data_IF_742968457162
#
_entry.id   IF_742968457162
#
_cell.length_a   1.000
_cell.length_b   1.000
_cell.length_c   1.000
_cell.angle_alpha   90.00
_cell.angle_beta   90.00
_cell.angle_gamma   90.00
#
_symmetry.space_group_name_H-M   'P 1'
#
loop_
_entity.id
_entity.type
_entity.pdbx_description
1 polymer ?
#
# COMPACT_ATOMS: atom_id res chain seq x y z
N UNK A 1 25.29 -11.80 -31.05
CA UNK A 1 25.46 -12.96 -29.83
C UNK A 1 26.97 -13.25 -29.49
N UNK A 2 27.86 -13.15 -29.86
CA UNK A 2 29.18 -13.81 -29.21
C UNK A 2 29.76 -12.31 -28.39
N UNK A 3 29.57 -11.11 -28.62
CA UNK A 3 29.98 -9.99 -28.06
C UNK A 3 29.42 -10.32 -26.30
N UNK A 4 27.99 -10.18 -26.50
CA UNK A 4 26.96 -10.45 -25.14
C UNK A 4 27.22 -12.00 -24.61
N UNK A 5 27.92 -12.66 -25.42
CA UNK A 5 28.45 -14.50 -24.86
C UNK A 5 29.74 -14.05 -24.01
N UNK A 6 30.56 -13.46 -24.64
CA UNK A 6 32.17 -12.89 -24.41
C UNK A 6 32.19 -12.03 -23.27
N UNK A 7 31.44 -11.25 -23.08
CA UNK A 7 31.39 -10.29 -21.94
C UNK A 7 30.64 -10.60 -20.24
N UNK A 8 29.49 -11.57 -20.83
CA UNK A 8 29.03 -12.71 -19.65
C UNK A 8 29.97 -13.56 -19.20
N UNK A 9 30.97 -14.27 -20.20
CA UNK A 9 32.06 -15.39 -19.37
C UNK A 9 32.99 -14.40 -18.77
N UNK A 10 33.17 -12.72 -19.00
CA UNK A 10 34.54 -12.23 -18.15
C UNK A 10 33.77 -12.10 -17.02
N UNK A 11 32.49 -11.76 -17.00
CA UNK A 11 31.69 -11.74 -15.26
C UNK A 11 31.93 -12.63 -14.92
N UNK A 12 31.32 -13.44 -14.97
CA UNK A 12 31.37 -14.93 -14.55
C UNK A 12 33.37 -15.46 -14.16
N UNK A 13 33.90 -15.30 -14.46
CA UNK A 13 35.68 -15.17 -14.44
C UNK A 13 35.80 -14.43 -13.58
N UNK A 14 35.12 -13.21 -13.16
CA UNK A 14 35.62 -12.26 -12.10
C UNK A 14 34.76 -12.99 -11.31
N UNK A 15 33.56 -13.92 -11.23
CA UNK A 15 32.76 -13.86 -9.75
C UNK A 15 32.02 -13.15 -9.71
N UNK A 16 31.30 -12.79 -10.99
CA UNK A 16 29.87 -12.15 -10.52
C UNK A 16 28.68 -12.65 -10.46
N UNK A 17 28.16 -12.83 -9.50
CA UNK A 17 26.97 -13.33 -9.19
C UNK A 17 25.92 -13.23 -8.32
N UNK A 18 24.75 -12.12 -8.70
CA UNK A 18 23.97 -11.19 -8.53
C UNK A 18 22.81 -12.04 -8.19
N UNK A 19 22.43 -12.37 -7.17
CA UNK A 19 21.39 -12.76 -6.54
C UNK A 19 20.01 -11.72 -6.71
N UNK A 20 19.33 -11.13 -7.95
CA UNK A 20 18.40 -10.47 -8.08
C UNK A 20 17.47 -10.17 -6.53
N UNK A 21 16.80 -11.82 -6.34
CA UNK A 21 15.43 -11.71 -5.91
C UNK A 21 15.60 -11.02 -4.28
N UNK A 22 16.54 -10.59 -3.39
CA UNK A 22 16.40 -10.56 -2.50
C UNK A 22 16.92 -8.88 -2.36
N UNK A 23 16.86 -8.49 -3.64
CA UNK A 23 17.40 -7.11 -3.43
C UNK A 23 16.63 -6.15 -3.16
N UNK A 24 14.96 -6.79 -3.18
CA UNK A 24 14.20 -5.58 -3.57
C UNK A 24 13.59 -6.34 -2.44
N UNK A 25 13.50 -7.58 -1.68
CA UNK A 25 13.04 -7.63 -0.68
C UNK A 25 13.56 -7.40 0.71
N UNK A 26 12.61 -7.15 1.92
CA UNK A 26 13.02 -6.93 3.22
C UNK A 26 13.21 -8.06 3.61
N UNK A 27 14.41 -8.71 4.52
CA UNK A 27 14.30 -9.58 5.01
C UNK A 27 13.97 -9.97 5.93
N UNK A 28 12.90 -8.78 7.11
CA UNK A 28 11.94 -8.83 7.81
C UNK A 28 11.02 -7.85 8.02
N UNK A 29 9.86 -8.24 8.27
CA UNK A 29 9.01 -6.97 7.99
C UNK A 29 8.14 -7.68 9.51
N UNK A 30 7.64 -6.73 10.12
CA UNK A 30 6.58 -6.70 11.17
C UNK A 30 5.75 -5.43 10.75
N UNK A 31 4.21 -6.37 10.82
CA UNK A 31 3.28 -5.47 10.90
C UNK A 31 2.49 -5.79 12.86
N UNK A 32 1.91 -4.47 12.86
CA UNK A 32 1.72 -4.48 13.98
C UNK A 32 0.07 -4.12 13.93
N UNK A 33 -1.21 -3.83 14.54
CA UNK A 33 -2.21 -3.25 14.85
C UNK A 33 -2.83 -2.97 16.41
N UNK A 34 -2.88 -1.63 16.56
CA UNK A 34 -3.45 -1.21 18.04
C UNK A 34 -4.99 -1.09 17.41
N UNK A 35 -5.65 -1.65 19.01
CA UNK A 35 -7.17 -1.31 19.09
C UNK A 35 -7.59 -0.29 20.45
N UNK A 36 -8.36 0.61 20.52
CA UNK A 36 -8.78 1.17 21.81
C UNK A 36 -9.98 0.75 21.44
N UNK A 37 -10.94 0.60 22.32
CA UNK A 37 -12.30 0.96 22.85
C UNK A 37 -12.77 1.52 24.17
N UNK A 38 -12.98 2.61 24.27
CA UNK A 38 -14.18 3.43 25.53
C UNK A 38 -15.30 2.93 24.81
N UNK A 39 -16.12 2.45 26.09
CA UNK A 39 -17.49 2.64 25.90
C UNK A 39 -18.33 3.15 27.61
N UNK A 40 -19.59 3.45 27.46
CA UNK A 40 -20.34 4.13 28.81
C UNK A 40 -21.29 4.48 28.28
N UNK A 41 -22.49 4.51 29.62
CA UNK A 41 -23.64 5.25 29.60
C UNK A 41 -24.38 4.96 30.85
N UNK A 42 -25.56 5.33 30.97
CA UNK A 42 -26.43 5.12 31.41
C UNK A 42 -27.91 4.52 30.60
N UNK A 43 -29.47 4.33 31.28
CA UNK A 43 -30.36 4.29 31.14
C UNK A 43 -30.81 4.89 29.67
N UNK A 44 -30.16 6.52 29.28
CA UNK A 44 -30.40 7.23 29.11
C UNK A 44 -29.68 7.57 27.76
N UNK A 45 -28.35 7.48 28.01
CA UNK A 45 -27.31 7.78 26.89
C UNK A 45 -26.07 6.42 26.96
N UNK A 46 -25.73 5.77 25.92
CA UNK A 46 -25.16 5.35 25.54
C UNK A 46 -24.16 5.44 24.44
N UNK A 47 -22.90 5.62 25.11
CA UNK A 47 -21.55 5.76 23.88
C UNK A 47 -20.72 4.98 23.83
N UNK A 48 -20.12 5.05 22.44
CA UNK A 48 -18.81 4.42 22.72
C UNK A 48 -17.94 4.83 21.56
N UNK A 49 -16.75 5.03 21.73
CA UNK A 49 -14.95 5.37 20.95
C UNK A 49 -14.50 4.34 20.55
N UNK A 50 -14.30 4.60 19.75
CA UNK A 50 -12.83 3.48 19.07
C UNK A 50 -12.02 4.24 18.11
N UNK A 51 -10.51 3.60 18.33
CA UNK A 51 -9.68 3.88 17.76
C UNK A 51 -8.96 2.51 17.18
N UNK A 52 -8.18 2.84 16.28
CA UNK A 52 -7.94 1.51 15.53
C UNK A 52 -6.76 2.06 14.80
N UNK A 53 -5.20 1.77 14.70
CA UNK A 53 -4.25 1.92 13.51
C UNK A 53 -3.46 0.41 13.58
N UNK A 54 -3.67 0.55 12.24
CA UNK A 54 -2.48 -0.71 11.52
C UNK A 54 -1.18 -0.01 10.70
N UNK A 55 -0.36 -0.75 10.77
CA UNK A 55 0.62 -0.45 10.15
C UNK A 55 0.77 -1.83 9.46
N UNK A 56 1.07 -1.79 8.15
CA UNK A 56 1.38 -2.83 7.41
C UNK A 56 2.36 -2.68 6.85
N UNK A 57 3.69 -2.74 6.79
CA UNK A 57 4.90 -2.78 5.55
C UNK A 57 5.30 -3.96 4.61
N UNK A 58 5.59 -3.16 3.84
CA UNK A 58 5.31 -4.48 2.24
C UNK A 58 6.35 -5.52 2.36
N UNK A 59 6.52 -6.34 1.58
CA UNK A 59 7.25 -7.62 1.17
C UNK A 59 8.70 -7.06 0.52
N UNK A 60 8.32 -5.96 -0.01
CA UNK A 60 9.34 -5.38 -1.20
C UNK A 60 9.81 -3.73 -0.10
N UNK A 61 10.97 -4.03 -0.29
CA UNK A 61 11.43 -1.90 0.83
C UNK A 61 10.90 -0.68 0.32
N UNK A 62 10.76 -0.29 1.18
CA UNK A 62 10.08 1.16 0.75
C UNK A 62 8.59 0.92 0.89
N UNK A 63 7.76 -0.17 1.11
CA UNK A 63 6.67 -0.42 0.56
C UNK A 63 5.63 -0.17 1.69
N UNK A 64 4.16 -0.10 1.92
CA UNK A 64 3.79 -0.53 3.44
C UNK A 64 1.92 0.33 2.85
N UNK A 65 1.36 -0.38 3.95
CA UNK A 65 0.16 0.31 4.20
C UNK A 65 -0.18 0.54 5.43
N UNK A 66 -0.34 1.79 5.81
CA UNK A 66 -0.59 2.21 7.23
C UNK A 66 -2.87 2.65 7.32
N UNK A 67 -2.52 2.46 8.02
CA UNK A 67 -4.61 2.66 8.31
C UNK A 67 -5.22 3.34 9.66
N UNK A 68 -5.22 4.42 9.87
CA UNK A 68 -6.26 4.86 11.19
C UNK A 68 -7.58 4.84 10.87
N UNK A 69 -8.25 4.13 11.95
CA UNK A 69 -9.39 4.28 11.71
C UNK A 69 -10.12 4.91 13.33
N UNK A 70 -11.48 5.48 12.93
CA UNK A 70 -11.98 6.51 14.24
C UNK A 70 -13.40 5.64 14.24
N UNK A 71 -13.99 5.55 15.09
CA UNK A 71 -15.38 4.98 15.39
C UNK A 71 -15.90 6.00 17.00
N UNK A 72 -17.12 6.45 16.01
CA UNK A 72 -17.99 7.36 17.60
C UNK A 72 -19.32 6.78 17.41
N UNK A 73 -19.38 6.08 18.11
CA UNK A 73 -21.45 6.43 18.33
C UNK A 73 -21.94 6.48 19.74
N UNK A 74 -23.20 7.19 19.73
CA UNK A 74 -23.67 7.43 20.34
C UNK A 74 -25.06 6.89 20.06
N UNK A 75 -25.67 6.84 21.13
CA UNK A 75 -27.35 6.38 21.09
C UNK A 75 -27.78 7.25 22.60
N UNK A 76 -29.13 7.67 22.37
CA UNK A 76 -30.01 8.97 23.36
C UNK A 76 -31.29 8.13 23.38
N UNK A 77 -31.81 7.76 24.52
CA UNK A 77 -32.93 6.94 24.39
C UNK A 77 -33.54 8.19 25.35
N UNK A 78 -35.03 8.53 25.03
CA UNK A 78 -35.97 9.69 25.58
C UNK A 78 -37.23 9.02 25.71
N UNK A 79 -37.62 8.57 26.88
CA UNK A 79 -39.00 7.49 26.86
C UNK A 79 -39.08 6.27 25.32
N UNK A 80 -40.22 6.41 25.05
CA UNK A 80 -40.29 5.50 23.55
C UNK A 80 -39.51 5.80 22.28
N UNK A 81 -38.65 7.16 22.59
CA UNK A 81 -37.83 7.53 21.23
C UNK A 81 -35.95 7.25 21.42
N UNK A 82 -35.69 6.65 20.47
CA UNK A 82 -34.31 6.36 20.36
C UNK A 82 -33.54 7.37 19.44
N UNK A 83 -32.60 7.87 19.30
CA UNK A 83 -31.71 8.69 18.81
C UNK A 83 -30.49 7.46 18.58
N UNK A 84 -30.07 7.19 17.54
CA UNK A 84 -28.72 6.64 17.49
C UNK A 84 -27.79 7.64 16.24
N UNK A 85 -26.74 8.04 16.28
CA UNK A 85 -25.76 8.34 15.48
C UNK A 85 -24.48 7.61 15.72
N UNK A 86 -23.92 7.17 14.54
CA UNK A 86 -22.55 6.59 14.41
C UNK A 86 -21.66 7.15 12.99
N UNK A 87 -20.36 7.51 13.87
CA UNK A 87 -19.67 8.52 12.73
C UNK A 87 -18.35 7.47 12.80
N UNK A 88 -18.08 7.03 11.27
CA UNK A 88 -16.84 6.55 11.10
C UNK A 88 -15.55 7.14 10.48
N UNK A 89 -14.51 7.19 10.60
CA UNK A 89 -13.53 7.74 10.02
C UNK A 89 -12.12 6.90 9.62
N UNK A 90 -11.75 7.02 8.15
CA UNK A 90 -11.04 6.04 7.90
C UNK A 90 -10.07 6.51 7.09
N UNK A 91 -8.69 7.01 7.32
CA UNK A 91 -7.36 7.24 6.81
C UNK A 91 -6.62 5.75 6.22
N UNK A 92 -5.98 5.93 5.25
CA UNK A 92 -5.30 5.31 4.60
C UNK A 92 -4.62 5.69 3.94
N UNK A 93 -3.14 5.24 4.00
CA UNK A 93 -2.15 6.15 2.95
C UNK A 93 -1.80 4.84 2.80
N UNK A 94 -1.44 4.43 1.36
CA UNK A 94 -0.38 3.61 1.00
C UNK A 94 0.76 3.86 -0.11
N UNK A 95 1.91 3.25 0.14
CA UNK A 95 3.22 3.48 -0.31
C UNK A 95 4.03 2.42 -1.20
N UNK A 96 4.12 2.67 -2.21
CA UNK A 96 4.58 1.76 -3.65
C UNK A 96 5.99 2.01 -3.59
N UNK A 97 6.65 0.89 -3.69
CA UNK A 97 8.49 0.25 -3.67
C UNK A 97 8.82 1.35 -4.78
N UNK A 98 9.76 2.12 -4.29
CA UNK A 98 11.05 2.90 -5.53
C UNK A 98 11.39 1.93 -6.38
N UNK A 99 11.52 -0.03 -5.56
CA UNK A 99 12.07 -0.74 -5.88
C UNK A 99 11.56 -1.37 -7.27
N UNK A 100 10.53 -0.88 -7.97
CA UNK A 100 9.64 -1.33 -9.11
C UNK A 100 8.56 -2.74 -8.67
N UNK A 101 8.40 -3.42 -9.74
CA UNK A 101 7.74 -4.89 -9.76
C UNK A 101 8.89 -5.83 -9.49
N UNK A 102 8.36 -6.70 -8.40
CA UNK A 102 9.16 -8.24 -7.99
C UNK A 102 9.39 -8.66 -9.45
N UNK A 103 8.28 -9.19 -10.31
CA UNK A 103 8.61 -9.62 -11.49
C UNK A 103 9.70 -9.42 -12.15
N UNK A 104 10.08 -7.72 -12.38
CA UNK A 104 11.38 -7.61 -13.01
C UNK A 104 12.64 -7.78 -12.65
N UNK A 105 12.80 -8.34 -11.70
CA UNK A 105 14.08 -9.08 -11.01
C UNK A 105 14.23 -10.47 -11.56
N UNK A 106 13.11 -11.05 -11.18
CA UNK A 106 12.62 -12.52 -11.37
C UNK A 106 13.07 -12.65 -13.63
N UNK A 107 13.45 -11.72 -14.08
CA UNK A 107 14.19 -12.05 -15.39
C UNK A 107 15.71 -11.48 -15.88
N UNK A 108 16.39 -11.07 -14.92
CA UNK A 108 17.49 -10.58 -15.15
C UNK A 108 18.39 -11.67 -14.83
N UNK A 109 19.44 -11.32 -15.47
CA UNK A 109 20.71 -12.24 -15.56
C UNK A 109 21.67 -12.04 -14.26
N UNK A 110 21.75 -13.19 -13.16
CA UNK A 110 22.91 -13.17 -12.73
C UNK A 110 24.62 -13.20 -12.71
N UNK A 111 24.52 -12.82 -13.97
CA UNK A 111 25.74 -12.75 -14.65
C UNK A 111 26.29 -11.13 -14.83
N UNK A 112 25.36 -10.46 -14.60
CA UNK A 112 25.97 -9.25 -14.77
C UNK A 112 26.04 -8.24 -13.25
N UNK A 113 26.88 -7.36 -13.33
CA UNK A 113 27.08 -6.17 -12.49
C UNK A 113 26.09 -4.97 -12.74
N UNK A 114 25.51 -4.71 -11.34
CA UNK A 114 24.38 -3.92 -10.78
C UNK A 114 24.87 -2.25 -10.63
N UNK A 115 26.51 -2.71 -10.05
CA UNK A 115 26.92 -1.53 -9.69
C UNK A 115 28.11 -0.96 -10.74
N UNK A 116 29.01 0.07 -10.45
CA UNK A 116 30.05 0.52 -11.32
C UNK A 116 30.87 0.11 -10.06
N UNK A 117 32.34 0.58 -10.69
CA UNK A 117 33.73 0.40 -9.46
C UNK A 117 33.37 1.65 -8.74
N UNK A 118 32.68 2.55 -8.69
CA UNK A 118 32.48 3.84 -7.75
C UNK A 118 31.36 3.38 -6.40
N UNK A 119 30.56 2.44 -7.05
CA UNK A 119 29.45 1.63 -6.22
C UNK A 119 28.35 2.10 -6.38
N UNK A 120 28.24 3.00 -7.86
CA UNK A 120 26.65 3.63 -7.83
C UNK A 120 25.68 2.35 -9.12
N UNK A 121 24.73 2.89 -8.85
CA UNK A 121 23.60 2.13 -9.65
C UNK A 121 24.23 2.11 -11.40
N UNK A 122 24.20 1.42 -12.06
CA UNK A 122 24.55 1.07 -13.31
C UNK A 122 23.06 1.29 -13.88
N UNK A 123 22.96 1.97 -14.88
CA UNK A 123 21.00 2.34 -15.04
C UNK A 123 20.62 1.78 -16.36
N UNK A 124 21.70 0.97 -17.25
CA UNK A 124 21.52 -0.10 -18.58
C UNK A 124 22.54 -1.63 -17.97
N UNK A 125 21.82 -2.15 -17.94
CA UNK A 125 22.56 -3.61 -17.90
C UNK A 125 22.87 -4.71 -18.81
N UNK A 126 22.06 -4.56 -19.84
CA UNK A 126 22.42 -5.32 -20.93
C UNK A 126 21.39 -4.69 -22.46
N UNK A 127 22.29 -4.69 -23.57
CA UNK A 127 22.21 -4.47 -24.46
C UNK A 127 21.63 -5.66 -25.30
N UNK A 128 20.62 -6.17 -25.89
CA UNK A 128 20.76 -6.80 -26.75
C UNK A 128 19.92 -6.50 -28.15
N UNK A 129 20.54 -7.43 -29.59
CA UNK A 129 20.48 -7.29 -30.68
C UNK A 129 19.07 -8.34 -31.16
N UNK A 130 18.13 -7.78 -31.26
CA UNK A 130 17.25 -8.98 -31.47
C UNK A 130 16.55 -8.41 -33.16
N UNK A 131 16.27 -9.79 -33.52
CA UNK A 131 15.60 -9.93 -35.45
C UNK A 131 14.38 -9.33 -35.12
N UNK A 132 13.62 -8.96 -35.79
CA UNK A 132 11.82 -8.93 -35.97
C UNK A 132 11.59 -9.27 -37.81
N UNK A 133 10.52 -9.36 -38.07
CA UNK A 133 10.49 -9.73 -39.41
C UNK A 133 10.44 -8.58 -40.14
N UNK A 134 10.90 -7.30 -39.47
CA UNK A 134 10.91 -5.93 -40.07
C UNK A 134 12.65 -5.46 -40.23
N UNK A 135 13.47 -6.24 -39.31
CA UNK A 135 14.73 -5.89 -39.39
C UNK A 135 15.77 -5.88 -38.26
N UNK A 136 16.71 -5.59 -37.85
CA UNK A 136 17.15 -5.55 -36.07
C UNK A 136 16.66 -4.63 -35.77
N UNK A 137 17.00 -4.31 -34.45
CA UNK A 137 16.55 -3.66 -33.24
C UNK A 137 17.68 -3.94 -31.65
N UNK A 138 17.97 -3.03 -30.94
CA UNK A 138 18.57 -3.12 -29.54
C UNK A 138 17.29 -3.03 -28.60
N UNK A 139 17.31 -4.22 -27.85
CA UNK A 139 16.51 -3.98 -26.80
C UNK A 139 17.37 -4.04 -25.54
N UNK A 140 17.19 -3.02 -24.97
CA UNK A 140 18.07 -2.76 -23.83
C UNK A 140 17.26 -3.00 -22.39
N UNK A 141 18.00 -3.81 -21.71
CA UNK A 141 17.44 -4.16 -20.13
C UNK A 141 18.26 -3.21 -18.80
N UNK A 142 17.37 -2.88 -18.38
CA UNK A 142 17.63 -1.83 -17.25
C UNK A 142 17.52 -2.24 -16.01
N UNK A 143 18.53 -1.28 -15.16
CA UNK A 143 18.43 -1.65 -13.89
C UNK A 143 17.38 -1.33 -12.74
N UNK A 144 16.16 -1.72 -12.33
CA UNK A 144 15.63 -1.50 -11.70
C UNK A 144 15.55 -0.76 -10.57
N UNK A 145 16.77 -1.17 -10.21
CA UNK A 145 17.87 -0.65 -8.69
C UNK A 145 18.15 0.67 -8.72
N UNK A 146 18.31 1.02 -10.23
CA UNK A 146 18.13 2.59 -10.38
C UNK A 146 17.33 3.48 -9.87
N UNK A 147 15.98 2.78 -10.01
CA UNK A 147 14.55 3.84 -9.80
C UNK A 147 15.29 4.07 -8.06
N UNK A 148 15.63 3.63 -7.39
CA UNK A 148 15.94 3.85 -6.16
C UNK A 148 16.81 5.21 -5.79
N UNK A 149 17.65 5.61 -6.59
CA UNK A 149 18.60 6.54 -6.63
C UNK A 149 17.73 7.76 -7.27
N UNK A 150 16.54 7.68 -7.94
CA UNK A 150 15.68 8.82 -7.96
C UNK A 150 14.83 9.15 -6.71
N UNK A 151 14.56 10.56 -6.36
CA UNK A 151 13.39 11.20 -5.06
C UNK A 151 12.45 10.88 -5.98
N UNK A 152 11.84 10.01 -6.41
CA UNK A 152 10.23 9.54 -6.36
C UNK A 152 9.42 9.10 -5.54
N UNK A 153 8.65 9.42 -5.23
CA UNK A 153 7.27 8.85 -4.28
C UNK A 153 6.13 8.83 -4.45
N UNK A 154 5.88 7.51 -4.83
CA UNK A 154 4.50 7.27 -5.04
C UNK A 154 3.45 6.73 -4.20
N UNK A 155 2.74 7.72 -3.63
CA UNK A 155 1.91 7.52 -2.33
C UNK A 155 0.59 7.62 -2.90
N UNK A 156 -0.26 6.89 -2.32
CA UNK A 156 -2.18 6.98 -2.65
C UNK A 156 -2.50 7.36 -0.51
N UNK A 157 -3.07 8.09 -1.02
CA UNK A 157 -4.26 8.87 0.58
C UNK A 157 -5.53 8.41 0.19
N UNK A 158 -6.00 7.61 1.05
CA UNK A 158 -7.58 7.54 0.73
C UNK A 158 -8.41 8.18 2.20
N UNK A 159 -9.02 9.18 1.92
CA UNK A 159 -9.97 9.34 3.97
C UNK A 159 -11.45 8.97 2.77
N UNK A 160 -11.81 8.61 4.02
CA UNK A 160 -13.37 8.42 3.96
C UNK A 160 -14.26 8.36 5.51
N UNK A 161 -14.94 9.55 5.37
CA UNK A 161 -15.89 10.09 6.69
C UNK A 161 -17.53 9.59 6.52
N UNK A 162 -18.22 8.54 7.04
CA UNK A 162 -19.44 8.17 6.83
C UNK A 162 -20.35 8.31 8.69
N UNK A 163 -21.09 9.24 8.43
CA UNK A 163 -22.33 9.49 9.35
C UNK A 163 -23.50 8.63 9.16
N UNK A 164 -23.98 7.57 9.79
CA UNK A 164 -25.24 7.15 9.99
C UNK A 164 -25.82 7.42 11.59
N UNK A 165 -26.86 8.37 10.92
CA UNK A 165 -28.24 9.04 11.87
C UNK A 165 -29.27 7.80 11.94
N UNK A 166 -29.80 7.24 13.22
CA UNK A 166 -30.91 6.57 12.89
C UNK A 166 -32.03 6.95 14.01
N UNK A 167 -32.93 6.72 13.99
CA UNK A 167 -34.34 6.83 14.87
C UNK A 167 -35.11 5.95 15.13
N UNK A 168 -35.81 5.26 16.08
CA UNK A 168 -36.48 4.32 16.60
C UNK A 168 -37.28 4.74 17.36
N UNK A 169 -38.81 5.27 16.71
CA UNK A 169 -39.88 5.56 17.90
C UNK A 169 -41.14 5.06 17.61
N UNK A 170 -41.25 4.26 18.88
CA UNK A 170 -42.55 3.75 19.64
C UNK A 170 -43.58 4.68 19.56
N UNK A 171 -44.38 5.13 19.05
CA UNK A 171 -45.53 6.16 18.75
C UNK A 171 -46.41 5.86 19.88
N UNK A 172 -47.06 4.66 19.59
CA UNK A 172 -47.93 4.15 20.50
C UNK A 172 -48.01 2.48 20.80
N UNK A 173 -48.07 1.78 21.51
CA UNK A 173 -48.29 0.04 21.31
C UNK A 173 -48.52 -0.44 20.39
N UNK A 174 -47.85 -1.40 19.56
CA UNK A 174 -48.60 -1.51 18.38
C UNK A 174 -48.10 -0.89 17.32
N UNK A 175 -46.90 0.83 17.28
CA UNK A 175 -46.82 1.38 16.14
C UNK A 175 -45.82 1.81 16.47
N UNK A 176 -44.61 1.17 15.81
CA UNK A 176 -43.50 2.04 15.59
C UNK A 176 -42.50 2.39 14.53
N UNK A 177 -42.54 3.72 14.50
CA UNK A 177 -41.62 4.18 12.99
C UNK A 177 -40.07 4.29 13.71
N UNK A 178 -39.30 3.62 12.47
CA UNK A 178 -37.60 3.92 11.76
C UNK A 178 -37.40 4.71 10.94
N UNK A 179 -36.39 5.28 10.87
CA UNK A 179 -36.10 5.50 9.94
C UNK A 179 -34.37 6.24 10.15
N UNK A 180 -33.39 6.17 8.94
CA UNK A 180 -32.03 6.17 9.01
C UNK A 180 -31.98 7.13 8.10
N UNK A 181 -31.26 7.99 7.97
CA UNK A 181 -29.77 8.61 6.75
C UNK A 181 -28.50 8.82 7.07
N UNK A 182 -27.93 8.11 5.80
CA UNK A 182 -26.57 7.92 5.85
C UNK A 182 -25.89 8.64 4.99
N UNK A 183 -24.75 9.65 5.40
CA UNK A 183 -24.24 10.21 4.17
C UNK A 183 -22.67 9.59 3.87
N UNK A 184 -21.57 10.23 3.53
CA UNK A 184 -19.92 9.25 3.33
C UNK A 184 -19.37 10.22 2.28
N UNK A 185 -18.73 10.44 2.79
CA UNK A 185 -17.59 11.71 1.90
C UNK A 185 -16.16 11.09 2.07
N UNK A 186 -15.71 10.71 0.50
CA UNK A 186 -14.61 10.57 0.19
C UNK A 186 -13.50 11.33 -0.29
N UNK A 187 -12.35 10.91 -0.37
CA UNK A 187 -11.35 11.82 -0.89
C UNK A 187 -9.96 10.64 -1.14
N UNK A 188 -9.70 10.61 -2.83
CA UNK A 188 -8.50 10.15 -2.68
C UNK A 188 -7.98 11.34 -3.14
N UNK A 189 -5.94 11.19 -2.92
CA UNK A 189 -4.89 11.54 -3.50
C UNK A 189 -3.90 11.15 -4.07
N UNK A 190 -3.36 10.69 -5.08
CA UNK A 190 -1.95 9.97 -5.30
C UNK A 190 -1.43 10.94 -6.30
N UNK A 191 0.01 11.23 -5.26
CA UNK A 191 0.96 12.09 -5.96
C UNK A 191 2.32 10.61 -6.46
N UNK A 192 2.55 11.24 -7.96
CA UNK A 192 3.47 9.73 -8.54
C UNK A 192 4.76 11.06 -8.59
#
# INVERSE_FOLDING_TARGET
MQRAYNWRLANIREGVNTYWLDKPLNSLTVAHKHSLRLDGGNDYIRYAMEVNYNNTPGVMKESGRERLGLGLELQYIYKNLTFRNQLNYSRVKATNSPYGSFSEYTRLNPYVKYKDEDGNYIYELEAEDRRSNTGSYKFFIYNPLYNTTLDVRDESRYNDLTNLFGIDWQIIEGLRLKGSFSFTLQNTSADV
#
